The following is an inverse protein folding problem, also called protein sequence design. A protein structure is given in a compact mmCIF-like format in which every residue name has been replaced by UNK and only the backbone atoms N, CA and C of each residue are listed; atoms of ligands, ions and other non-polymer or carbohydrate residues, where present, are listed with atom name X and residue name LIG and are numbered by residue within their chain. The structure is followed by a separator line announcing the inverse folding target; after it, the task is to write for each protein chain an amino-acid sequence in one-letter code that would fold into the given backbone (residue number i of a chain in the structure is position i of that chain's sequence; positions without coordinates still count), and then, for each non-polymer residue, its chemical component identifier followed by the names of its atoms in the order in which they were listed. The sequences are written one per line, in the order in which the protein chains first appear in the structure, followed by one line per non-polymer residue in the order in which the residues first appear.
data_IF_302258755474
#
_entry.id   IF_302258755474
#
_cell.length_a   1.000
_cell.length_b   1.000
_cell.length_c   1.000
_cell.angle_alpha   90.00
_cell.angle_beta   90.00
_cell.angle_gamma   90.00
#
_symmetry.space_group_name_H-M   'P 1'
#
loop_
_entity.id
_entity.type
_entity.pdbx_description
1 polymer ?
#
# COMPACT_ATOMS: atom_id res chain seq x y z
N UNK A 1 1.84 11.11 10.19
CA UNK A 1 0.49 11.07 11.39
C UNK A 1 1.28 12.20 12.62
N UNK A 2 2.14 11.77 12.99
CA UNK A 2 2.37 12.76 14.50
C UNK A 2 2.57 14.52 14.27
N UNK A 3 2.88 14.54 13.28
CA UNK A 3 2.28 16.28 12.87
C UNK A 3 0.72 16.81 12.05
N UNK A 4 -0.10 15.69 12.11
CA UNK A 4 -1.29 15.85 11.61
C UNK A 4 -2.64 16.10 12.19
N UNK A 5 -2.32 15.60 13.15
CA UNK A 5 -3.03 15.47 14.00
C UNK A 5 -2.84 15.67 15.24
N UNK A 6 -3.89 16.85 16.65
CA UNK A 6 -3.20 16.90 17.53
C UNK A 6 -3.87 15.95 18.47
N UNK A 7 -2.60 15.70 19.76
CA UNK A 7 -2.77 14.69 20.82
C UNK A 7 -3.28 15.52 21.93
N UNK A 8 -4.20 15.22 22.48
CA UNK A 8 -4.58 16.00 23.91
C UNK A 8 -4.28 15.67 25.22
N UNK A 9 -3.95 16.45 25.98
CA UNK A 9 -3.68 15.19 27.84
C UNK A 9 -4.54 14.18 27.91
N UNK A 10 -6.19 14.64 27.48
CA UNK A 10 -6.88 13.54 27.87
C UNK A 10 -7.64 12.71 26.55
N UNK A 11 -7.62 11.68 26.77
CA UNK A 11 -8.51 10.84 26.16
C UNK A 11 -9.53 11.30 25.11
N UNK A 12 -10.21 11.44 26.32
CA UNK A 12 -12.04 11.82 25.95
C UNK A 12 -12.12 13.34 25.01
N UNK A 13 -10.90 14.34 24.70
CA UNK A 13 -10.74 15.44 23.91
C UNK A 13 -10.30 14.96 22.93
N UNK A 14 -9.93 13.70 22.32
CA UNK A 14 -9.26 13.34 21.33
C UNK A 14 -9.83 13.89 19.72
N UNK A 15 -9.72 14.86 19.14
CA UNK A 15 -10.60 15.14 17.90
C UNK A 15 -10.25 13.96 17.02
N UNK A 16 -10.80 14.23 15.89
CA UNK A 16 -10.99 12.96 14.63
C UNK A 16 -10.34 11.87 14.95
N UNK A 17 -10.86 11.10 15.74
CA UNK A 17 -10.80 9.36 16.47
C UNK A 17 -10.72 8.58 15.37
N UNK A 18 -12.33 8.79 14.38
CA UNK A 18 -12.65 7.84 13.31
C UNK A 18 -11.22 8.34 12.27
N UNK A 19 -11.04 9.67 12.00
CA UNK A 19 -10.22 9.87 10.70
C UNK A 19 -8.30 9.03 10.87
N UNK A 20 -8.23 9.43 12.56
CA UNK A 20 -7.00 8.68 12.59
C UNK A 20 -6.82 7.57 12.44
N UNK A 21 -8.06 6.77 13.07
CA UNK A 21 -7.37 5.05 12.95
C UNK A 21 -7.91 4.71 12.14
N UNK A 22 -9.26 5.78 11.12
CA UNK A 22 -9.54 4.84 9.59
C UNK A 22 -7.60 4.83 9.04
N UNK A 23 -7.04 5.87 8.86
CA UNK A 23 -5.85 5.92 8.03
C UNK A 23 -4.82 5.44 8.86
N UNK A 24 -4.71 5.33 9.54
CA UNK A 24 -3.94 4.12 10.12
C UNK A 24 -4.04 2.82 9.90
N UNK A 25 -5.09 2.37 9.87
CA UNK A 25 -5.70 1.03 9.24
C UNK A 25 -5.63 0.62 7.61
N UNK A 26 -5.58 2.13 7.13
CA UNK A 26 -5.71 1.89 5.93
C UNK A 26 -4.48 1.65 5.18
N UNK A 27 -3.79 2.87 5.78
CA UNK A 27 -1.75 2.83 5.48
C UNK A 27 -1.26 1.44 6.00
N UNK A 28 -1.92 0.74 6.89
CA UNK A 28 -1.01 -0.69 7.14
C UNK A 28 -1.56 -1.83 6.27
N UNK A 29 -2.96 -1.45 5.63
CA UNK A 29 -3.95 -2.42 4.62
C UNK A 29 -2.64 -1.96 3.31
N UNK A 30 -2.01 -0.87 3.48
CA UNK A 30 -1.83 -0.57 1.68
C UNK A 30 0.01 -1.51 2.14
N UNK A 31 0.61 -1.21 3.13
CA UNK A 31 1.76 -2.05 3.17
C UNK A 31 1.51 -3.40 3.22
N UNK A 32 0.52 -3.89 3.88
CA UNK A 32 0.58 -5.48 4.04
C UNK A 32 0.19 -5.81 2.45
N UNK A 33 -0.37 -5.47 1.84
CA UNK A 33 -0.81 -5.56 0.58
C UNK A 33 0.37 -5.97 -0.59
N UNK A 34 1.15 -4.62 -0.22
CA UNK A 34 2.73 -4.93 -0.84
C UNK A 34 3.22 -6.49 -0.45
N UNK A 35 4.09 -6.28 1.16
CA UNK A 35 3.87 -7.56 1.09
C UNK A 35 3.44 -8.59 0.18
N UNK A 36 2.27 -9.15 0.69
CA UNK A 36 1.32 -10.25 0.03
C UNK A 36 1.48 -10.32 -1.37
N UNK A 37 1.70 -9.39 -1.91
CA UNK A 37 1.31 -9.20 -3.52
C UNK A 37 3.08 -8.87 -4.24
N UNK A 38 4.00 -8.94 -3.13
CA UNK A 38 5.60 -9.23 -3.79
C UNK A 38 5.55 -10.65 -3.55
N UNK A 39 5.01 -11.15 -1.92
CA UNK A 39 5.26 -12.81 -2.36
C UNK A 39 4.38 -13.61 -2.68
N UNK A 40 3.19 -13.22 -3.57
CA UNK A 40 2.72 -13.83 -4.41
C UNK A 40 3.33 -14.20 -6.00
N UNK A 41 4.15 -12.65 -6.11
CA UNK A 41 4.34 -12.43 -7.84
C UNK A 41 5.76 -13.36 -7.26
N UNK A 42 6.46 -13.29 -6.07
CA UNK A 42 8.12 -13.73 -6.25
C UNK A 42 7.89 -15.78 -5.92
N UNK A 43 6.76 -16.10 -5.36
CA UNK A 43 5.96 -17.22 -5.47
C UNK A 43 5.72 -17.91 -6.94
N UNK A 44 5.16 -17.16 -7.45
CA UNK A 44 4.97 -17.67 -8.70
C UNK A 44 6.31 -16.91 -9.78
N UNK A 45 6.90 -16.59 -10.19
CA UNK A 45 8.39 -16.72 -10.94
C UNK A 45 9.21 -17.36 -10.61
N UNK A 46 9.45 -17.79 -9.20
CA UNK A 46 10.26 -18.99 -8.51
C UNK A 46 9.51 -20.44 -9.10
N UNK A 47 8.39 -20.93 -8.88
CA UNK A 47 7.06 -22.05 -9.61
C UNK A 47 7.51 -21.43 -11.25
N UNK A 48 7.72 -20.58 -12.09
CA UNK A 48 7.50 -20.88 -13.51
C UNK A 48 9.08 -21.45 -13.67
N UNK A 49 10.10 -20.95 -13.08
CA UNK A 49 11.81 -21.03 -13.03
C UNK A 49 12.18 -22.60 -13.03
N UNK A 50 10.95 -22.82 -11.72
CA UNK A 50 11.21 -24.41 -11.57
C UNK A 50 10.46 -25.71 -12.46
N UNK A 51 9.41 -25.04 -13.13
CA UNK A 51 8.53 -25.47 -14.39
C UNK A 51 9.07 -25.64 -15.35
N UNK A 52 9.63 -25.09 -15.75
CA UNK A 52 10.85 -24.15 -17.07
C UNK A 52 11.81 -25.40 -16.98
N UNK A 53 11.72 -26.82 -17.58
CA UNK A 53 12.79 -27.12 -18.34
C UNK A 53 13.50 -26.38 -19.86
N UNK A 54 14.72 -26.57 -19.68
CA UNK A 54 15.32 -25.85 -20.57
C UNK A 54 15.15 -26.13 -21.79
N UNK A 55 13.77 -25.64 -22.42
CA UNK A 55 13.39 -25.93 -24.04
C UNK A 55 14.84 -25.40 -24.74
N UNK A 56 15.26 -25.83 -25.64
CA UNK A 56 15.83 -24.96 -26.79
C UNK A 56 15.30 -23.78 -27.38
N UNK A 57 15.99 -22.53 -27.58
CA UNK A 57 15.20 -21.49 -28.03
C UNK A 57 14.25 -21.64 -29.24
N UNK A 58 13.39 -21.64 -29.15
CA UNK A 58 12.67 -21.05 -30.43
C UNK A 58 11.95 -19.94 -30.38
N UNK A 59 12.54 -18.96 -30.42
CA UNK A 59 12.65 -17.30 -30.42
C UNK A 59 11.02 -17.19 -30.64
N UNK A 60 11.02 -16.17 -29.26
CA UNK A 60 9.67 -15.78 -29.38
C UNK A 60 9.67 -14.65 -29.98
N UNK A 61 7.99 -14.83 -30.98
CA UNK A 61 7.74 -13.77 -31.84
C UNK A 61 7.53 -12.35 -30.96
N UNK A 62 8.56 -11.35 -31.40
CA UNK A 62 8.54 -9.94 -30.90
C UNK A 62 7.16 -9.29 -30.51
N UNK A 63 6.70 -9.97 -31.16
CA UNK A 63 5.11 -9.11 -31.50
C UNK A 63 3.98 -10.10 -30.47
N UNK A 64 3.81 -10.36 -29.43
CA UNK A 64 3.45 -10.64 -28.32
C UNK A 64 2.86 -9.59 -27.19
N UNK A 65 1.40 -8.98 -27.36
CA UNK A 65 1.29 -8.18 -26.65
C UNK A 65 1.29 -8.37 -24.91
N UNK A 66 1.72 -9.73 -24.81
CA UNK A 66 1.69 -9.86 -22.99
C UNK A 66 2.99 -10.20 -22.54
N UNK A 67 4.10 -9.36 -22.85
CA UNK A 67 5.21 -9.28 -22.48
C UNK A 67 5.40 -7.78 -21.67
N UNK A 68 4.42 -8.13 -20.87
CA UNK A 68 4.65 -7.02 -19.45
C UNK A 68 6.23 -7.08 -19.34
N UNK A 69 7.10 -5.98 -19.16
CA UNK A 69 8.46 -6.36 -18.19
C UNK A 69 8.22 -6.49 -16.70
N UNK A 70 8.78 -7.36 -16.00
CA UNK A 70 8.97 -7.80 -14.90
C UNK A 70 8.37 -6.75 -14.44
N UNK A 71 9.08 -5.47 -14.17
CA UNK A 71 8.42 -4.14 -13.30
C UNK A 71 6.68 -4.05 -13.27
N UNK A 72 6.46 -4.06 -14.64
CA UNK A 72 5.07 -3.95 -14.77
C UNK A 72 3.78 -5.07 -14.28
N UNK A 73 4.57 -6.00 -14.43
CA UNK A 73 3.84 -6.89 -13.45
C UNK A 73 3.91 -7.08 -12.33
N UNK A 74 5.00 -6.77 -11.30
CA UNK A 74 5.26 -6.98 -9.97
C UNK A 74 4.42 -5.65 -9.46
N UNK A 75 4.33 -4.60 -10.17
CA UNK A 75 3.48 -3.46 -9.60
C UNK A 75 1.95 -3.58 -9.34
N UNK A 76 1.87 -4.33 -11.02
CA UNK A 76 -0.02 -4.94 -10.86
C UNK A 76 -0.24 -5.89 -9.37
N UNK A 77 0.85 -7.02 -9.18
CA UNK A 77 0.62 -8.06 -8.47
C UNK A 77 0.45 -6.91 -6.90
N UNK A 78 1.28 -6.32 -6.77
CA UNK A 78 1.59 -5.40 -5.54
C UNK A 78 -0.42 -4.81 -5.31
N UNK A 79 -0.48 -3.99 -6.57
CA UNK A 79 -2.12 -3.49 -6.97
C UNK A 79 -3.23 -4.16 -6.41
N UNK A 80 -3.13 -5.28 -6.87
CA UNK A 80 -4.35 -5.67 -6.74
C UNK A 80 -4.53 -6.40 -5.24
N UNK A 81 -3.33 -7.35 -4.96
CA UNK A 81 -3.04 -7.32 -3.24
C UNK A 81 -3.75 -6.46 -2.64
N UNK A 82 -3.26 -5.02 -2.76
CA UNK A 82 -3.66 -4.12 -2.07
C UNK A 82 -5.12 -3.72 -2.09
N UNK A 83 -5.63 -3.85 -2.96
CA UNK A 83 -7.26 -3.19 -3.12
C UNK A 83 -7.64 -4.20 -2.50
N UNK A 84 -7.85 -5.75 -2.29
CA UNK A 84 -8.04 -7.12 -2.19
C UNK A 84 -7.66 -6.74 -0.26
N UNK A 85 -6.53 -6.32 -0.14
CA UNK A 85 -6.49 -5.94 1.51
C UNK A 85 -6.83 -5.08 1.99
N UNK A 86 -6.98 -4.13 1.41
CA UNK A 86 -7.72 -2.47 1.53
C UNK A 86 -9.50 -3.02 2.17
N UNK A 87 -10.06 -4.06 1.12
CA UNK A 87 -11.12 -4.34 1.07
C UNK A 87 -11.48 -5.01 2.10
N UNK A 88 -10.62 -5.97 2.98
CA UNK A 88 -10.60 -6.79 4.23
C UNK A 88 -10.18 -6.45 5.33
N UNK A 89 -9.49 -5.11 5.69
CA UNK A 89 -8.99 -4.24 6.22
C UNK A 89 -10.01 -3.31 6.64
N UNK A 90 -10.22 -3.12 5.75
CA UNK A 90 -11.93 -2.07 6.25
C UNK A 90 -12.77 -2.43 6.28
N UNK A 91 -13.49 -3.89 6.05
CA UNK A 91 -14.36 -4.47 6.97
C UNK A 91 -14.37 -4.75 7.65
N UNK A 92 -13.19 -5.32 8.45
CA UNK A 92 -12.37 -5.90 9.50
C UNK A 92 -12.28 -4.28 10.32
N UNK A 93 -12.12 -3.73 10.34
CA UNK A 93 -12.35 -2.24 10.76
C UNK A 93 -13.55 -2.02 11.36
N UNK A 94 -14.84 -2.00 10.40
CA UNK A 94 -15.72 -1.52 10.35
C UNK A 94 -16.77 -2.45 11.45
N UNK A 95 -16.58 -4.03 11.35
CA UNK A 95 -16.76 -4.73 12.01
C UNK A 95 -16.17 -4.57 13.33
N UNK A 96 -15.30 -4.54 13.60
CA UNK A 96 -14.79 -4.19 14.52
C UNK A 96 -14.94 -3.12 16.10
N UNK A 97 -15.65 -1.92 15.19
CA UNK A 97 -16.21 -1.35 15.18
C UNK A 97 -17.30 -0.55 15.46
N UNK A 98 -17.72 -1.84 14.85
CA UNK A 98 -19.47 -1.38 15.18
C UNK A 98 -19.77 -1.98 16.28
N UNK A 99 -21.01 -0.54 16.80
CA UNK A 99 -21.65 -0.04 17.84
C UNK A 99 -21.00 0.13 19.18
N UNK A 100 -19.45 0.23 18.96
CA UNK A 100 -18.82 0.82 19.56
C UNK A 100 -18.96 2.09 20.07
N UNK A 101 -18.88 2.61 21.23
CA UNK A 101 -19.17 4.13 21.59
C UNK A 101 -18.12 4.88 21.40
N UNK A 102 -18.32 5.99 20.94
CA UNK A 102 -17.58 7.34 20.62
C UNK A 102 -16.14 7.31 21.21
N UNK A 103 -16.56 7.28 22.74
CA UNK A 103 -15.43 7.72 24.11
C UNK A 103 -14.35 6.41 23.24
N UNK A 104 -14.53 5.20 23.16
CA UNK A 104 -13.59 3.63 22.65
C UNK A 104 -13.02 4.27 21.44
N UNK A 105 -13.70 5.00 20.65
CA UNK A 105 -12.96 5.41 19.42
C UNK A 105 -12.00 6.40 19.72
N UNK A 106 -12.10 7.33 20.53
CA UNK A 106 -11.01 8.53 21.10
C UNK A 106 -9.88 7.91 22.06
N UNK A 107 -9.82 7.29 22.53
CA UNK A 107 -8.79 6.15 23.71
C UNK A 107 -8.17 5.48 22.86
N UNK A 108 -8.81 4.77 21.43
CA UNK A 108 -7.79 3.71 20.65
C UNK A 108 -7.18 4.90 20.42
N UNK A 109 -7.64 5.76 19.31
CA UNK A 109 -6.77 6.61 18.72
C UNK A 109 -5.80 7.53 19.16
N UNK A 110 -6.40 7.85 20.32
CA UNK A 110 -5.50 8.49 21.77
C UNK A 110 -4.32 7.48 22.01
N UNK A 111 -3.95 6.04 22.35
CA UNK A 111 -2.96 5.40 22.86
C UNK A 111 -2.46 5.37 21.28
N UNK A 112 -2.90 5.21 19.94
CA UNK A 112 -2.13 4.86 18.83
C UNK A 112 -1.48 6.39 18.63
N UNK A 113 -1.88 7.39 19.18
CA UNK A 113 -1.08 8.72 18.96
C UNK A 113 0.14 9.32 20.25
N UNK A 114 -0.15 7.87 21.14
CA UNK A 114 0.78 7.77 22.24
C UNK A 114 2.37 7.12 22.14
N UNK A 115 1.92 5.97 21.19
CA UNK A 115 3.02 5.12 20.56
C UNK A 115 3.58 5.74 19.38
N UNK A 116 4.94 5.98 20.36
CA UNK A 116 5.91 7.07 19.33
C UNK A 116 6.62 6.23 18.13
N UNK A 117 6.53 4.74 18.10
CA UNK A 117 7.20 3.77 17.12
C UNK A 117 6.15 3.83 15.92
N UNK A 118 4.73 4.06 16.20
CA UNK A 118 3.80 3.71 15.30
C UNK A 118 3.65 5.04 14.58
N UNK A 119 3.97 6.21 14.96
CA UNK A 119 3.99 7.32 14.47
C UNK A 119 4.97 7.59 13.51
N UNK A 120 6.04 6.80 13.96
CA UNK A 120 7.67 7.55 13.56
C UNK A 120 7.35 6.26 11.57
N UNK A 121 6.83 5.25 11.90
CA UNK A 121 6.40 4.35 10.78
C UNK A 121 5.81 4.79 10.33
N UNK A 122 4.46 5.13 10.62
CA UNK A 122 3.55 5.83 9.88
C UNK A 122 4.27 7.10 9.16
N UNK A 123 4.87 7.94 9.27
CA UNK A 123 5.96 9.49 9.01
C UNK A 123 6.40 8.73 7.99
N UNK A 124 7.33 7.85 7.92
CA UNK A 124 8.23 7.08 7.30
C UNK A 124 7.43 6.27 5.90
N UNK A 125 6.07 5.75 6.30
CA UNK A 125 5.57 5.08 5.30
C UNK A 125 4.89 6.07 4.60
N UNK A 126 4.03 7.41 4.94
CA UNK A 126 3.58 8.09 4.16
C UNK A 126 4.36 8.90 3.45
N UNK A 127 5.87 8.99 3.32
CA UNK A 127 7.14 9.58 2.69
C UNK A 127 7.14 8.63 1.86
N UNK A 128 7.35 7.51 1.86
CA UNK A 128 7.30 6.59 0.69
C UNK A 128 6.33 6.40 0.02
N UNK A 129 4.97 6.79 0.25
CA UNK A 129 3.66 6.61 -0.77
C UNK A 129 3.82 7.99 -1.49
N UNK A 130 4.35 9.01 -0.94
CA UNK A 130 3.97 10.47 -1.73
C UNK A 130 5.20 10.28 -2.42
N UNK A 131 6.38 9.48 -2.38
CA UNK A 131 7.60 9.16 -3.36
C UNK A 131 7.15 8.59 -4.41
N UNK A 132 6.72 7.09 -4.00
CA UNK A 132 5.84 6.63 -5.15
C UNK A 132 4.87 6.97 -5.84
N UNK A 133 3.64 7.83 -5.57
CA UNK A 133 2.93 8.65 -5.82
C UNK A 133 3.28 9.59 -7.10
N UNK A 134 4.46 10.19 -6.77
CA UNK A 134 5.00 11.01 -7.53
C UNK A 134 6.04 10.50 -8.80
N UNK A 135 6.40 9.64 -8.63
CA UNK A 135 7.13 8.20 -10.00
C UNK A 135 6.28 7.99 -10.16
N UNK A 136 5.27 7.69 -9.87
CA UNK A 136 3.98 6.98 -11.04
C UNK A 136 3.34 8.42 -12.07
N UNK A 137 3.06 9.54 -11.27
CA UNK A 137 2.82 10.94 -12.20
C UNK A 137 4.33 10.90 -13.02
N UNK A 138 5.65 11.28 -12.91
CA UNK A 138 6.58 11.34 -13.94
C UNK A 138 6.25 10.51 -14.90
N UNK A 139 6.00 8.85 -14.24
CA UNK A 139 6.32 7.29 -15.43
C UNK A 139 4.95 7.77 -16.82
N UNK A 140 3.96 8.56 -15.94
CA UNK A 140 2.51 9.38 -16.97
C UNK A 140 2.59 10.01 -17.91
N UNK A 141 3.32 11.13 -16.88
CA UNK A 141 3.99 12.66 -17.90
C UNK A 141 4.97 12.39 -18.92
N UNK A 142 5.55 11.22 -18.87
CA UNK A 142 6.98 10.53 -20.07
C UNK A 142 6.33 9.25 -20.81
N UNK A 143 4.77 9.29 -20.60
CA UNK A 143 4.03 8.19 -21.87
C UNK A 143 4.86 6.54 -21.73
N UNK A 144 5.51 6.62 -19.99
CA UNK A 144 5.90 5.47 -19.77
C UNK A 144 4.47 4.46 -19.05
N UNK A 145 3.49 5.32 -19.08
CA UNK A 145 2.19 4.87 -18.64
C UNK A 145 1.39 5.10 -19.58
N UNK A 146 0.23 4.00 -19.91
CA UNK A 146 -0.99 4.97 -21.05
C UNK A 146 -1.55 6.07 -20.06
N UNK A 147 -2.17 7.03 -20.73
CA UNK A 147 -2.80 7.96 -20.16
C UNK A 147 -4.38 7.59 -19.62
N UNK A 148 -4.79 6.82 -18.29
CA UNK A 148 -6.71 6.24 -18.12
C UNK A 148 -5.82 5.90 -16.35
N UNK A 149 -5.60 7.03 -15.90
CA UNK A 149 -5.80 7.23 -14.49
C UNK A 149 -7.20 8.29 -14.47
N UNK A 150 -8.26 8.20 -13.75
CA UNK A 150 -9.17 8.70 -13.18
C UNK A 150 -10.46 8.85 -14.60
N UNK A 151 -10.63 7.47 -14.33
CA UNK A 151 -12.26 7.32 -14.49
C UNK A 151 -12.61 6.12 -13.35
N UNK A 152 -13.17 6.89 -12.29
CA UNK A 152 -14.08 6.01 -10.91
C UNK A 152 -15.21 5.55 -11.85
N UNK A 153 -15.43 4.43 -12.09
CA UNK A 153 -16.44 3.35 -12.91
C UNK A 153 -17.75 4.61 -12.51
N UNK A 154 -18.35 4.96 -13.29
CA UNK A 154 -20.00 5.41 -13.07
C UNK A 154 -20.71 4.41 -12.68
N UNK A 155 -20.22 2.76 -12.73
CA UNK A 155 -21.71 1.66 -12.88
C UNK A 155 -21.16 0.88 -11.63
N UNK A 156 -20.73 1.68 -10.21
CA UNK A 156 -20.60 0.58 -9.29
C UNK A 156 -19.98 -0.93 -9.36
N UNK A 157 -19.53 -1.12 -10.24
CA UNK A 157 -19.01 -2.25 -10.06
C UNK A 157 -17.51 -2.75 -9.17
N UNK A 158 -17.52 -3.62 -8.76
CA UNK A 158 -16.17 -4.28 -7.50
C UNK A 158 -15.09 -3.91 -8.66
N UNK A 159 -14.42 -3.12 -7.85
CA UNK A 159 -12.77 -3.33 -7.41
C UNK A 159 -11.88 -4.67 -8.25
N UNK A 160 -12.51 -5.40 -8.67
CA UNK A 160 -11.91 -7.12 -9.16
C UNK A 160 -12.64 -6.59 -10.68
N UNK A 161 -13.96 -6.18 -11.37
CA UNK A 161 -14.13 -6.31 -12.57
C UNK A 161 -12.87 -5.12 -13.51
N UNK A 162 -12.42 -4.07 -12.85
CA UNK A 162 -11.36 -3.26 -13.15
C UNK A 162 -10.39 -4.28 -13.39
N UNK A 163 -9.65 -5.20 -13.57
CA UNK A 163 -8.72 -5.63 -13.37
C UNK A 163 -8.81 -6.37 -14.95
N UNK A 164 -9.94 -6.39 -15.80
CA UNK A 164 -9.98 -6.79 -16.82
C UNK A 164 -9.81 -5.49 -18.57
N UNK A 165 -10.14 -4.32 -17.84
CA UNK A 165 -10.17 -3.03 -18.67
C UNK A 165 -8.91 -2.84 -18.36
N UNK A 166 -8.24 -1.92 -19.91
CA UNK A 166 -6.74 -1.42 -19.51
C UNK A 166 -7.01 0.15 -18.62
N UNK A 167 -7.84 0.33 -18.01
CA UNK A 167 -8.14 1.22 -17.12
C UNK A 167 -7.80 0.97 -15.69
N UNK A 168 -8.14 -0.53 -15.32
CA UNK A 168 -7.74 -0.85 -14.13
C UNK A 168 -6.83 -1.46 -14.08
N UNK A 169 -6.33 -2.01 -14.96
CA UNK A 169 -4.35 -2.52 -15.00
C UNK A 169 -3.47 -1.42 -14.54
N UNK A 170 -4.16 -0.05 -15.44
CA UNK A 170 -3.14 1.51 -15.05
C UNK A 170 -3.26 1.63 -13.44
N UNK A 171 -4.69 1.86 -12.89
CA UNK A 171 -4.71 1.94 -11.81
C UNK A 171 -4.06 1.02 -10.80
N UNK A 172 -4.74 -0.61 -10.92
CA UNK A 172 -3.43 -1.58 -10.18
C UNK A 172 -1.85 -1.05 -9.84
N UNK A 173 -1.24 -0.61 -11.44
CA UNK A 173 0.38 -0.42 -11.56
C UNK A 173 1.00 0.61 -10.65
N UNK A 174 -0.26 2.28 -10.62
CA UNK A 174 -0.33 2.92 -9.84
C UNK A 174 -0.48 3.05 -8.51
N UNK A 175 -1.20 1.77 -8.31
CA UNK A 175 -1.27 1.74 -6.48
C UNK A 175 -0.21 0.69 -6.22
N UNK A 176 0.19 0.10 -7.31
CA UNK A 176 1.46 -0.60 -7.07
C UNK A 176 2.74 0.08 -6.81
N UNK A 177 2.39 1.13 -7.29
CA UNK A 177 4.02 2.01 -7.01
C UNK A 177 3.84 2.47 -5.68
N UNK A 178 2.77 3.38 -5.19
CA UNK A 178 2.15 3.78 -4.08
C UNK A 178 2.24 2.28 -2.99
N UNK A 179 2.10 1.76 -3.09
CA UNK A 179 2.11 0.35 -1.39
C UNK A 179 3.31 0.04 -1.80
N UNK A 180 4.35 0.06 -3.04
CA UNK A 180 5.65 -0.26 -2.44
C UNK A 180 6.71 1.03 -1.97
N UNK A 181 6.63 2.11 -2.65
CA UNK A 181 6.54 3.42 -1.99
C UNK A 181 6.35 3.19 -0.21
N UNK A 182 5.26 2.78 -0.21
CA UNK A 182 4.78 2.24 1.17
C UNK A 182 5.38 1.05 1.93
N UNK A 183 6.31 0.18 1.33
CA UNK A 183 6.87 -0.67 2.37
C UNK A 183 8.35 -0.09 2.58
N UNK A 184 8.68 0.61 1.16
CA UNK A 184 10.15 0.70 1.03
C UNK A 184 10.35 1.86 2.47
N UNK A 185 9.42 2.86 2.52
CA UNK A 185 9.49 3.75 4.07
C UNK A 185 9.29 3.02 5.02
N UNK A 186 8.42 1.54 4.96
CA UNK A 186 8.63 0.83 6.03
C UNK A 186 9.64 0.36 6.67
N UNK A 187 10.61 -0.26 5.42
CA UNK A 187 11.86 -0.66 5.24
C UNK A 187 13.06 0.24 5.46
N UNK A 188 13.28 1.66 5.18
CA UNK A 188 13.92 2.46 5.54
C UNK A 188 13.59 2.95 7.11
N UNK A 189 12.53 3.15 7.55
CA UNK A 189 12.24 3.41 8.92
C UNK A 189 13.25 1.93 9.84
N UNK A 190 13.08 0.71 9.54
CA UNK A 190 12.97 -0.62 10.12
C UNK A 190 14.73 -0.17 10.51
N UNK A 191 15.49 0.41 9.22
CA UNK A 191 16.91 0.25 8.99
C UNK A 191 17.47 1.03 9.62
N UNK A 192 16.94 2.58 9.81
CA UNK A 192 17.06 3.97 10.29
C UNK A 192 17.04 3.57 11.76
N UNK A 193 16.06 3.23 12.52
CA UNK A 193 15.63 3.15 14.16
C UNK A 193 16.49 2.04 14.72
N UNK A 194 16.54 0.79 13.67
CA UNK A 194 16.81 -0.41 14.45
C UNK A 194 18.44 -1.15 14.35
N UNK A 195 18.41 -0.34 12.60
CA UNK A 195 19.77 -0.40 12.31
C UNK A 195 20.74 1.13 12.52
N UNK A 196 20.60 1.86 12.17
CA UNK A 196 21.45 3.30 12.72
C UNK A 196 21.48 3.53 14.20
N UNK A 197 19.79 3.85 14.91
CA UNK A 197 19.87 4.37 16.15
C UNK A 197 19.60 3.17 17.20
N UNK A 198 19.76 1.58 16.90
CA UNK A 198 19.98 0.48 17.73
C UNK A 198 18.54 0.32 18.96
N UNK A 199 17.72 0.70 18.29
CA UNK A 199 15.93 1.34 18.47
C UNK A 199 15.98 2.01 19.83
N UNK A 200 16.68 2.55 20.16
CA UNK A 200 16.36 3.81 20.86
C UNK A 200 15.81 5.10 20.68
N UNK A 201 14.44 5.34 21.62
CA UNK A 201 14.43 6.95 21.85
C UNK A 201 14.77 7.86 22.21
N UNK A 202 15.12 8.59 20.87
CA UNK A 202 15.99 10.70 21.72
C UNK A 202 15.07 10.56 22.71
N UNK A 203 15.78 10.90 23.61
CA UNK A 203 15.01 11.62 24.95
C UNK A 203 14.98 12.45 25.18
N UNK A 204 12.87 12.66 24.96
CA UNK A 204 12.49 14.05 24.90
C UNK A 204 12.76 15.02 26.46
#
# INVERSE_FOLDING_TARGET
MSRLFPHPAYAEDQPYAKTILTTHVLTRGVTTGAVIGGVLFGGRALTARMRSSPKPTAALPINSPTAAPFMRQFLRSIGISTVWTLAVVGVGMVGRMWGREAIEWKDRSWRLLESKGQLEVDDWTYAGMAVGLAASAVALRRGRMPPQVIAAGENGVPAAHLAGNSGGVQFAEALGTVSLGSFAGMLGYMGWRYGLHGGKFPSA
#
